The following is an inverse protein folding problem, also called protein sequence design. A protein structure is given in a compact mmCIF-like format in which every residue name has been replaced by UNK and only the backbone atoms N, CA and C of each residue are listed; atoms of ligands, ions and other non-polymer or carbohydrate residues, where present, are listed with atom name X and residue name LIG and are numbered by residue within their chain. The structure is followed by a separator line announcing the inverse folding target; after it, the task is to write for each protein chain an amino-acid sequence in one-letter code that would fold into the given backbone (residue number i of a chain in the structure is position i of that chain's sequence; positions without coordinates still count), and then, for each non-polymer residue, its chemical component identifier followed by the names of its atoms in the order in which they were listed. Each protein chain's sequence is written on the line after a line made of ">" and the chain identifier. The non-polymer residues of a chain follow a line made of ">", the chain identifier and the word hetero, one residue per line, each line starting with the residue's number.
data_IF_195515764104
#
_entry.id   IF_195515764104
#
_cell.length_a   1.000
_cell.length_b   1.000
_cell.length_c   1.000
_cell.angle_alpha   90.00
_cell.angle_beta   90.00
_cell.angle_gamma   90.00
#
_symmetry.space_group_name_H-M   'P 1'
#
loop_
_entity.id
_entity.type
_entity.pdbx_description
1 polymer ?
#
# COMPACT_ATOMS: atom_id res chain seq x y z
N UNK A 1 11.21 -25.75 18.77
CA UNK A 1 10.85 -24.80 17.89
C UNK A 1 11.53 -24.38 16.48
N UNK A 2 10.95 -23.78 16.19
CA UNK A 2 11.90 -23.13 14.60
C UNK A 2 12.65 -22.26 14.56
N UNK A 3 13.86 -22.02 14.61
CA UNK A 3 14.66 -20.79 14.09
C UNK A 3 14.15 -20.23 12.89
N UNK A 4 14.16 -18.77 13.08
CA UNK A 4 14.33 -18.37 12.22
C UNK A 4 14.91 -17.96 10.98
N UNK A 5 15.26 -18.50 10.02
CA UNK A 5 16.52 -18.03 9.12
C UNK A 5 16.65 -17.19 8.34
N UNK A 6 15.56 -16.26 8.64
CA UNK A 6 15.65 -15.12 7.62
C UNK A 6 14.52 -14.69 7.65
N UNK A 7 14.63 -13.02 6.92
CA UNK A 7 12.99 -12.10 7.15
C UNK A 7 13.55 -11.84 5.74
N UNK A 8 12.10 -12.15 4.87
CA UNK A 8 12.46 -11.65 3.27
C UNK A 8 11.60 -10.78 2.79
N UNK A 9 11.41 -9.24 2.67
CA UNK A 9 10.92 -8.46 2.59
C UNK A 9 10.43 -7.73 1.21
N UNK A 10 9.58 -7.43 0.69
CA UNK A 10 8.60 -7.03 -0.07
C UNK A 10 7.84 -6.20 -0.46
N UNK A 11 7.40 -5.41 -1.44
CA UNK A 11 6.72 -5.01 -2.27
C UNK A 11 5.20 -5.32 -2.01
N UNK A 12 4.17 -4.24 -2.08
CA UNK A 12 3.28 -4.91 -2.07
C UNK A 12 2.08 -3.93 -3.86
N UNK A 13 2.36 -2.88 -4.02
CA UNK A 13 2.26 -2.88 -5.32
C UNK A 13 2.48 -3.33 -6.24
N UNK A 14 1.90 -4.03 -7.46
CA UNK A 14 2.57 -5.05 -8.47
C UNK A 14 3.29 -5.97 -8.29
N UNK A 15 3.35 -6.06 -6.97
CA UNK A 15 4.35 -7.59 -6.37
C UNK A 15 3.23 -8.44 -5.49
N UNK A 16 3.35 -8.29 -4.12
CA UNK A 16 1.86 -9.14 -4.03
C UNK A 16 0.34 -8.90 -4.53
N UNK A 17 0.65 -7.92 -5.34
CA UNK A 17 -0.79 -7.86 -6.01
C UNK A 17 -0.92 -7.52 -7.23
N UNK A 18 -1.48 -7.20 -7.99
CA UNK A 18 -1.57 -6.65 -9.67
C UNK A 18 -1.92 -5.31 -9.42
N UNK A 19 -2.68 -4.73 -8.52
CA UNK A 19 -3.19 -3.34 -8.94
C UNK A 19 -2.23 -2.45 -7.92
N UNK A 20 -2.27 -0.94 -8.69
CA UNK A 20 -1.25 0.12 -7.88
C UNK A 20 -2.93 1.00 -6.73
N UNK A 21 -2.65 0.84 -5.63
CA UNK A 21 -3.77 0.70 -4.55
C UNK A 21 -4.13 2.18 -4.42
N UNK A 22 -3.33 3.01 -4.70
CA UNK A 22 -3.89 4.89 -4.95
C UNK A 22 -4.64 5.05 -5.87
N UNK A 23 -4.31 4.20 -7.31
CA UNK A 23 -5.06 4.53 -8.20
C UNK A 23 -6.48 3.95 -8.47
N UNK A 24 -6.79 2.72 -7.43
CA UNK A 24 -7.77 2.63 -7.32
C UNK A 24 -8.89 3.34 -6.17
N UNK A 25 -7.72 4.14 -5.32
CA UNK A 25 -8.85 4.57 -4.53
C UNK A 25 -8.95 6.05 -5.13
N UNK A 26 -8.28 6.86 -6.29
CA UNK A 26 -8.60 7.96 -7.01
C UNK A 26 -9.73 7.77 -8.07
N UNK A 27 -9.84 5.96 -8.30
CA UNK A 27 -11.17 5.67 -9.33
C UNK A 27 -12.09 6.01 -8.64
N UNK A 28 -12.19 5.12 -7.47
CA UNK A 28 -14.06 5.30 -6.14
C UNK A 28 -14.27 6.36 -6.17
N UNK A 29 -12.84 7.34 -5.80
CA UNK A 29 -13.40 8.43 -5.74
C UNK A 29 -13.53 10.10 -6.69
N UNK A 30 -13.94 9.43 -7.93
CA UNK A 30 -13.91 10.08 -9.04
C UNK A 30 -12.93 10.65 -9.19
N UNK A 31 -11.05 10.73 -9.09
CA UNK A 31 -10.54 11.58 -8.97
C UNK A 31 -8.95 11.21 -10.13
N UNK A 32 -9.48 9.63 -10.47
CA UNK A 32 -8.81 8.74 -11.05
C UNK A 32 -7.65 9.71 -12.05
N UNK A 33 -8.16 10.77 -12.72
CA UNK A 33 -7.37 11.34 -13.83
C UNK A 33 -6.60 12.61 -13.02
N UNK A 34 -7.09 12.67 -11.84
CA UNK A 34 -5.57 14.00 -11.06
C UNK A 34 -4.99 13.19 -11.07
N UNK A 35 -5.28 11.98 -9.84
CA UNK A 35 -4.33 11.03 -9.53
C UNK A 35 -3.31 10.34 -10.71
N UNK A 36 -3.88 10.14 -11.64
CA UNK A 36 -2.83 10.05 -12.81
C UNK A 36 -1.90 11.06 -13.30
N UNK A 37 -2.18 12.34 -13.50
CA UNK A 37 -1.26 13.12 -13.90
C UNK A 37 -0.34 13.67 -12.72
N UNK A 38 -0.99 13.57 -11.48
CA UNK A 38 0.60 13.67 -10.89
C UNK A 38 1.07 12.82 -10.65
N UNK A 39 0.92 11.35 -10.79
CA UNK A 39 2.11 10.03 -10.95
C UNK A 39 3.30 10.62 -11.90
N UNK A 40 2.28 11.32 -13.06
CA UNK A 40 3.07 11.18 -14.70
C UNK A 40 3.81 12.79 -14.39
N UNK A 41 3.74 13.61 -13.58
CA UNK A 41 4.77 15.02 -13.23
C UNK A 41 5.80 13.94 -11.99
N UNK A 42 5.29 13.08 -11.03
CA UNK A 42 6.57 12.76 -10.46
C UNK A 42 7.29 11.72 -11.25
N UNK A 43 7.05 11.38 -12.24
CA UNK A 43 8.01 10.26 -12.88
C UNK A 43 8.89 11.38 -14.33
N UNK A 44 8.50 12.17 -14.53
CA UNK A 44 9.05 13.66 -15.32
C UNK A 44 10.14 14.29 -14.59
N UNK A 45 10.04 14.00 -12.94
CA UNK A 45 10.81 14.56 -11.96
C UNK A 45 10.71 15.82 -11.85
N UNK A 46 9.07 16.71 -12.05
CA UNK A 46 8.55 17.27 -11.42
C UNK A 46 8.21 16.89 -9.62
N UNK A 47 8.14 16.26 -9.24
CA UNK A 47 7.72 16.34 -8.12
C UNK A 47 8.88 15.01 -7.36
N UNK A 48 9.13 15.05 -6.12
CA UNK A 48 9.47 13.96 -5.70
C UNK A 48 8.42 13.08 -4.91
N UNK A 49 8.98 12.32 -4.50
CA UNK A 49 8.14 11.06 -3.83
C UNK A 49 6.80 11.20 -3.30
N UNK A 50 7.66 12.41 -1.40
CA UNK A 50 6.42 12.58 -0.56
C UNK A 50 5.80 13.98 -1.27
N UNK A 51 6.57 14.59 -2.79
CA UNK A 51 5.11 15.72 -2.83
C UNK A 51 4.33 15.34 -3.64
N UNK A 52 4.71 14.00 -4.11
CA UNK A 52 3.66 13.09 -5.37
C UNK A 52 2.61 12.45 -4.49
N UNK A 53 3.28 11.94 -3.11
CA UNK A 53 2.14 11.03 -2.28
C UNK A 53 1.32 12.01 -1.44
N UNK A 54 1.76 13.32 -1.07
CA UNK A 54 1.02 13.78 -0.09
C UNK A 54 -0.61 15.09 -1.67
N UNK A 55 0.24 15.20 -3.01
CA UNK A 55 -0.45 15.57 -3.56
C UNK A 55 -1.77 14.32 -4.21
N UNK A 56 -1.49 13.14 -4.26
CA UNK A 56 -2.20 12.43 -4.55
C UNK A 56 -3.45 12.34 -3.19
N UNK A 57 -2.88 11.94 -1.89
CA UNK A 57 -3.65 11.90 -1.24
C UNK A 57 -4.92 13.20 -0.85
N UNK A 58 -4.12 14.40 -0.96
CA UNK A 58 -4.91 15.27 -0.92
C UNK A 58 -6.18 15.48 -2.04
N UNK A 59 -6.21 14.57 -3.06
CA UNK A 59 -7.52 14.37 -3.82
C UNK A 59 -8.38 13.64 -3.23
N UNK A 60 -8.30 13.01 -1.90
CA UNK A 60 -8.87 11.77 -1.17
C UNK A 60 -9.78 12.67 -0.01
N UNK A 61 -9.69 13.90 -0.02
CA UNK A 61 -10.00 14.51 1.07
C UNK A 61 -11.63 14.46 0.88
N UNK A 62 -11.95 14.26 2.48
CA UNK A 62 -13.62 14.12 2.35
C UNK A 62 -14.54 12.79 2.22
N UNK A 63 -13.32 11.47 1.69
CA UNK A 63 -14.05 10.21 1.41
C UNK A 63 -14.41 9.73 2.62
N UNK A 64 -15.49 8.95 3.08
CA UNK A 64 -15.84 8.53 3.82
C UNK A 64 -14.79 6.79 3.86
N UNK A 65 -14.23 6.79 4.99
CA UNK A 65 -13.46 5.32 5.27
C UNK A 65 -14.09 3.97 4.70
N UNK A 66 -15.10 3.85 4.62
CA UNK A 66 -15.45 2.60 4.16
C UNK A 66 -15.11 2.69 2.30
N UNK A 67 -14.51 3.94 1.66
CA UNK A 67 -13.99 3.41 0.56
C UNK A 67 -12.86 2.14 0.81
N UNK A 68 -12.49 2.02 1.46
CA UNK A 68 -11.42 1.15 1.62
C UNK A 68 -12.03 -0.36 1.50
N UNK A 69 -13.29 -0.56 2.11
CA UNK A 69 -13.86 -1.64 1.52
C UNK A 69 -14.03 -1.44 0.24
N UNK A 70 -14.52 -1.02 -0.65
CA UNK A 70 -14.61 -0.88 -2.19
C UNK A 70 -13.70 -1.07 -2.95
N UNK A 71 -11.84 -0.63 -2.36
CA UNK A 71 -11.18 -1.15 -3.19
C UNK A 71 -10.74 -2.17 -2.89
N UNK A 72 -10.43 -2.73 -1.44
CA UNK A 72 -10.13 -3.97 -1.37
C UNK A 72 -10.89 -4.74 -2.15
N UNK A 73 -12.13 -5.02 -2.32
CA UNK A 73 -12.86 -5.87 -2.94
C UNK A 73 -12.25 -5.71 -5.00
N UNK A 74 -11.44 -4.44 -4.87
CA UNK A 74 -10.82 -4.72 -6.35
C UNK A 74 -9.22 -4.96 -6.72
N UNK A 75 -8.95 -5.43 -5.28
CA UNK A 75 -7.34 -5.90 -5.34
C UNK A 75 -7.35 -7.31 -5.49
N UNK A 76 -6.26 -8.18 -6.42
CA UNK A 76 -6.06 -9.32 -6.75
C UNK A 76 -4.41 -9.50 -6.81
N UNK A 77 -4.31 -10.75 -5.85
CA UNK A 77 -3.01 -10.75 -5.37
C UNK A 77 -2.51 -11.47 -6.59
N UNK A 78 -1.26 -11.42 -6.88
CA UNK A 78 -0.13 -11.90 -7.59
C UNK A 78 -0.41 -13.22 -8.05
N UNK A 79 -0.73 -13.76 -9.08
CA UNK A 79 -0.60 -15.84 -8.89
C UNK A 79 0.70 -16.46 -7.89
N UNK A 80 0.09 -17.14 -7.19
CA UNK A 80 1.51 -17.52 -6.63
C UNK A 80 2.08 -17.07 -5.22
N UNK A 81 1.54 -15.80 -5.02
CA UNK A 81 1.95 -14.50 -4.31
C UNK A 81 1.75 -15.12 -2.63
N UNK A 82 0.65 -15.80 -2.60
CA UNK A 82 0.10 -16.30 -1.09
C UNK A 82 0.47 -17.93 -0.70
N UNK A 83 1.18 -19.05 -2.24
CA UNK A 83 1.78 -19.99 -2.15
C UNK A 83 3.50 -19.31 -1.57
N UNK A 84 3.72 -18.75 -2.16
CA UNK A 84 5.71 -18.07 -1.93
C UNK A 84 5.53 -17.90 -0.09
N UNK A 85 4.41 -17.11 -0.18
CA UNK A 85 4.41 -16.84 1.56
C UNK A 85 4.10 -17.82 2.42
N UNK A 86 4.02 -19.14 2.22
CA UNK A 86 3.52 -20.32 2.39
C UNK A 86 4.88 -21.32 2.56
N UNK A 87 5.21 -20.85 1.17
CA UNK A 87 6.94 -21.97 1.17
C UNK A 87 7.80 -21.13 1.84
N UNK A 88 8.02 -19.95 2.37
CA UNK A 88 8.98 -19.11 3.28
C UNK A 88 8.45 -19.37 5.00
N UNK A 89 7.24 -19.22 4.56
CA UNK A 89 7.17 -19.49 6.54
C UNK A 89 7.64 -21.57 6.72
N UNK A 90 7.51 -22.50 5.43
CA UNK A 90 8.01 -23.92 5.81
C UNK A 90 9.05 -23.69 5.93
N UNK A 91 9.87 -23.09 5.65
CA UNK A 91 11.50 -22.95 4.77
C UNK A 91 11.85 -22.25 6.70
N UNK A 92 10.88 -21.54 7.55
CA UNK A 92 11.59 -20.92 8.68
C UNK A 92 12.20 -19.66 8.41
N UNK A 93 11.41 -18.83 7.45
CA UNK A 93 11.40 -17.93 7.15
C UNK A 93 10.26 -16.62 8.00
N UNK A 94 10.73 -15.45 7.82
CA UNK A 94 9.57 -14.60 8.33
C UNK A 94 9.36 -13.35 7.00
N UNK A 95 8.33 -13.29 6.47
CA UNK A 95 7.56 -11.84 5.55
C UNK A 95 7.28 -10.80 6.18
N UNK A 96 7.96 -9.56 5.38
CA UNK A 96 7.55 -8.35 5.94
C UNK A 96 7.13 -7.76 4.36
N UNK A 97 6.38 -6.68 4.72
CA UNK A 97 5.94 -5.87 3.43
C UNK A 97 6.22 -4.45 3.76
N UNK A 98 6.94 -4.09 2.62
CA UNK A 98 7.31 -2.16 3.00
C UNK A 98 6.39 -1.73 1.74
N UNK A 99 5.78 -0.91 1.79
CA UNK A 99 5.04 -0.52 0.81
C UNK A 99 4.84 1.33 1.08
N UNK A 100 4.87 1.95 -0.10
CA UNK A 100 4.79 3.20 -0.05
C UNK A 100 2.92 3.71 -0.17
N UNK A 101 1.99 2.63 0.20
CA UNK A 101 1.13 2.83 0.13
C UNK A 101 0.79 2.90 1.50
N UNK A 102 -1.13 2.23 1.57
CA UNK A 102 -1.33 2.82 3.23
C UNK A 102 -1.98 1.54 4.02
N UNK A 103 -1.39 1.32 5.53
CA UNK A 103 -1.84 0.43 6.46
C UNK A 103 -3.64 0.13 6.15
N UNK A 104 -4.40 0.72 5.99
CA UNK A 104 -5.61 0.90 5.63
C UNK A 104 -5.94 -0.32 4.48
N UNK A 105 -5.75 -0.59 3.68
CA UNK A 105 -5.54 -1.71 2.67
C UNK A 105 -4.51 -2.61 3.15
N UNK A 106 -3.48 -2.01 3.32
CA UNK A 106 -2.13 -3.14 3.15
C UNK A 106 -2.21 -4.13 4.67
N UNK A 107 -2.93 -3.97 5.75
CA UNK A 107 -2.74 -4.51 6.64
C UNK A 107 -3.81 -5.62 6.32
N UNK A 108 -5.14 -5.37 5.72
CA UNK A 108 -6.19 -6.63 5.30
C UNK A 108 -5.29 -7.53 4.79
N UNK A 109 -4.50 -7.12 3.40
CA UNK A 109 -3.58 -8.12 2.77
C UNK A 109 -3.01 -9.03 3.65
N UNK A 110 -2.14 -8.23 4.53
CA UNK A 110 -1.20 -9.14 5.14
C UNK A 110 -2.17 -10.05 6.03
N UNK A 111 -3.13 -9.65 6.53
CA UNK A 111 -3.30 -10.91 7.19
C UNK A 111 -3.74 -11.77 6.17
N UNK A 112 -4.82 -11.38 5.54
CA UNK A 112 -4.81 -12.84 4.38
C UNK A 112 -3.89 -13.94 4.04
N UNK A 113 -2.93 -13.01 3.48
CA UNK A 113 -1.33 -13.63 3.29
C UNK A 113 -0.74 -14.32 4.28
N UNK A 114 -0.95 -14.61 5.39
CA UNK A 114 -0.51 -14.82 6.47
C UNK A 114 1.25 -14.20 6.40
N UNK A 115 1.28 -12.74 6.48
CA UNK A 115 2.59 -11.89 6.83
C UNK A 115 2.62 -11.46 7.77
N UNK A 116 4.15 -11.38 8.72
CA UNK A 116 4.42 -11.28 9.87
C UNK A 116 4.59 -9.46 9.90
N UNK A 117 5.30 -9.04 9.21
CA UNK A 117 5.36 -7.53 9.31
C UNK A 117 5.10 -6.67 8.35
N UNK A 118 4.50 -5.33 8.76
CA UNK A 118 4.31 -4.46 7.94
C UNK A 118 4.63 -3.26 8.40
N UNK A 119 5.10 -2.40 6.79
CA UNK A 119 5.27 -1.15 7.09
C UNK A 119 4.95 -0.14 5.86
N UNK A 120 3.88 0.70 6.20
CA UNK A 120 4.06 1.09 4.93
C UNK A 120 3.28 2.41 5.46
N UNK A 121 2.66 3.67 4.55
CA UNK A 121 1.94 5.07 5.70
C UNK A 121 0.70 4.80 6.01
N UNK A 122 0.06 5.90 6.51
CA UNK A 122 -0.93 5.85 7.16
C UNK A 122 -1.67 7.18 6.78
N UNK A 123 -3.06 6.75 6.26
CA UNK A 123 -4.16 7.84 5.85
C UNK A 123 -4.63 8.51 7.63
N UNK A 124 -4.90 9.57 7.13
CA UNK A 124 -5.60 10.30 8.25
C UNK A 124 -7.22 9.84 8.15
N UNK A 125 -7.45 9.60 9.02
CA UNK A 125 -9.06 9.49 8.85
C UNK A 125 -9.53 10.46 10.18
N UNK A 126 -10.48 10.92 10.41
CA UNK A 126 -11.25 12.17 11.17
C UNK A 126 -12.73 11.66 11.03
N UNK A 127 -13.61 11.13 12.36
CA UNK A 127 -14.72 11.04 12.48
C UNK A 127 -15.40 10.05 11.10
N UNK A 128 -14.17 8.94 10.52
CA UNK A 128 -14.76 8.45 9.48
C UNK A 128 -15.13 8.84 8.16
N UNK A 129 -13.77 10.00 8.09
CA UNK A 129 -14.18 10.49 6.81
C UNK A 129 -12.10 10.90 6.82
N UNK A 130 -11.89 10.65 5.37
CA UNK A 130 -10.51 11.12 5.23
C UNK A 130 -10.55 12.53 5.05
N UNK A 131 -9.04 12.89 5.57
CA UNK A 131 -8.39 14.33 6.07
C UNK A 131 -8.05 15.06 4.39
N UNK A 132 -7.55 13.73 3.95
CA UNK A 132 -6.51 14.43 2.33
C UNK A 132 -4.90 14.52 3.31
N UNK A 133 -4.71 13.74 4.55
CA UNK A 133 -3.81 13.84 4.62
C UNK A 133 -2.97 12.76 5.39
N UNK A 134 -1.92 12.31 5.06
CA UNK A 134 -0.45 11.11 5.64
C UNK A 134 -0.08 11.53 7.04
N UNK A 135 -0.29 10.41 8.17
CA UNK A 135 0.21 10.83 9.28
C UNK A 135 1.61 9.34 9.43
N UNK A 136 2.46 10.19 10.74
CA UNK A 136 3.20 9.01 11.09
C UNK A 136 4.63 9.44 9.65
N UNK A 137 5.18 8.15 10.00
CA UNK A 137 6.94 8.02 8.95
C UNK A 137 6.32 7.80 7.87
N UNK A 138 7.05 8.49 7.06
CA UNK A 138 6.17 8.10 5.48
C UNK A 138 7.68 7.38 4.70
N UNK A 139 7.18 6.20 4.45
CA UNK A 139 7.58 5.38 3.42
C UNK A 139 8.46 5.43 2.01
N UNK A 140 9.39 5.75 1.92
CA UNK A 140 9.95 5.95 1.01
C UNK A 140 10.54 5.48 0.53
N UNK A 141 11.24 5.78 -0.90
CA UNK A 141 12.09 4.56 -1.68
C UNK A 141 13.34 4.28 -0.77
N UNK A 142 13.77 5.16 0.12
CA UNK A 142 15.02 4.85 0.82
C UNK A 142 15.17 4.06 1.92
N UNK A 143 13.48 3.83 2.31
CA UNK A 143 13.02 3.04 4.05
C UNK A 143 12.90 1.38 3.27
N UNK A 144 12.83 1.16 2.17
CA UNK A 144 12.90 -0.25 0.86
C UNK A 144 13.68 -0.67 1.19
N UNK A 145 14.93 -0.04 0.90
CA UNK A 145 16.29 -0.72 0.97
C UNK A 145 17.19 -1.25 2.04
#
# INVERSE_FOLDING_TARGET
>A
MSEVKGLLVMDVDSTLVQEEVIDLLGEEAGVGQEVAEITERAMRGELDFRQALNERVATLKGLPESIFDKVYARIHFNKGAKKLVDELHARGFKVGLVSGGFHETVDRLAAEAGIDYVKANHLEVVDGVLTGKVYGEIVTKDVKV
#
